data_IF_462313287814
#
_entry.id   IF_462313287814
#
_cell.length_a   1.000
_cell.length_b   1.000
_cell.length_c   1.000
_cell.angle_alpha   90.00
_cell.angle_beta   90.00
_cell.angle_gamma   90.00
#
_symmetry.space_group_name_H-M   'P 1'
#
loop_
_entity.id
_entity.type
_entity.pdbx_description
1 polymer ?
#
# COMPACT_ATOMS: atom_id res chain seq x y z
N UNK A 1 -35.30 31.60 -36.16
CA UNK A 1 -34.36 32.62 -36.14
C UNK A 1 -33.50 32.89 -34.78
N UNK A 2 -32.40 32.52 -34.80
CA UNK A 2 -31.78 33.33 -33.53
C UNK A 2 -30.63 34.69 -33.87
N UNK A 3 -30.25 34.93 -32.86
CA UNK A 3 -29.37 36.03 -32.92
C UNK A 3 -28.20 35.85 -31.72
N UNK A 4 -27.32 35.50 -32.43
CA UNK A 4 -26.26 35.25 -31.46
C UNK A 4 -24.82 36.30 -31.37
N UNK A 5 -24.93 36.79 -30.89
CA UNK A 5 -23.43 37.90 -30.51
C UNK A 5 -23.54 38.94 -32.46
N UNK A 6 -24.99 39.54 -32.53
CA UNK A 6 -25.02 40.14 -33.66
C UNK A 6 -25.15 39.59 -34.96
N UNK A 7 -24.87 38.05 -35.02
CA UNK A 7 -25.07 37.19 -36.17
C UNK A 7 -26.20 36.50 -36.32
N UNK A 8 -26.94 36.48 -37.33
CA UNK A 8 -28.26 36.26 -37.20
C UNK A 8 -28.24 34.63 -37.87
N UNK A 9 -28.16 33.62 -36.95
CA UNK A 9 -28.63 32.26 -37.36
C UNK A 9 -29.82 31.80 -37.32
N UNK A 10 -30.04 30.89 -38.75
CA UNK A 10 -31.14 30.26 -38.90
C UNK A 10 -30.54 28.83 -39.02
N UNK A 11 -31.83 28.25 -37.83
CA UNK A 11 -32.39 26.56 -37.86
C UNK A 11 -33.29 26.17 -38.24
N UNK A 12 -33.25 24.76 -38.51
CA UNK A 12 -34.80 24.13 -39.19
C UNK A 12 -35.14 23.29 -37.95
N UNK A 13 -34.59 23.45 -37.10
CA UNK A 13 -34.72 23.18 -35.48
C UNK A 13 -35.03 23.71 -34.34
N UNK A 14 -35.31 23.29 -33.04
CA UNK A 14 -35.35 23.75 -32.03
C UNK A 14 -33.45 24.24 -31.23
N UNK A 15 -32.81 22.84 -31.90
CA UNK A 15 -31.59 23.26 -31.37
C UNK A 15 -30.74 23.74 -32.58
N UNK A 16 -29.63 24.61 -31.84
CA UNK A 16 -28.73 25.13 -32.39
C UNK A 16 -27.39 25.11 -31.81
N UNK A 17 -26.18 24.28 -32.93
CA UNK A 17 -25.28 24.26 -32.50
C UNK A 17 -24.18 25.44 -32.54
N UNK A 18 -23.35 26.34 -31.32
CA UNK A 18 -22.89 27.96 -31.76
C UNK A 18 -21.91 27.36 -30.73
N UNK A 19 -20.34 27.09 -31.85
CA UNK A 19 -18.44 27.19 -31.32
C UNK A 19 -18.60 25.35 -30.52
N UNK A 20 -19.72 24.82 -30.48
CA UNK A 20 -19.21 23.23 -29.73
C UNK A 20 -20.53 23.61 -28.43
N UNK A 21 -21.22 24.92 -28.78
CA UNK A 21 -22.45 24.87 -27.47
C UNK A 21 -23.62 24.33 -28.18
N UNK A 22 -24.33 23.41 -27.52
CA UNK A 22 -25.68 22.59 -28.40
C UNK A 22 -26.96 23.67 -27.55
N UNK A 23 -27.55 24.57 -27.95
CA UNK A 23 -28.37 25.14 -27.48
C UNK A 23 -29.90 24.73 -27.92
N UNK A 24 -30.65 24.26 -26.84
CA UNK A 24 -32.14 23.99 -26.77
C UNK A 24 -33.24 25.28 -27.06
N UNK A 25 -33.73 25.28 -28.07
CA UNK A 25 -34.68 26.93 -28.01
C UNK A 25 -35.90 26.51 -27.38
N UNK A 26 -36.69 26.71 -26.14
CA UNK A 26 -37.18 26.51 -25.82
C UNK A 26 -38.51 27.20 -26.31
N UNK A 27 -38.37 28.17 -25.95
CA UNK A 27 -39.07 29.82 -26.20
C UNK A 27 -38.55 30.85 -27.12
N UNK A 28 -39.38 31.59 -27.88
CA UNK A 28 -39.22 32.38 -28.42
C UNK A 28 -38.92 33.81 -27.04
N UNK A 29 -37.95 34.76 -27.24
CA UNK A 29 -38.19 36.06 -26.29
C UNK A 29 -37.06 37.35 -26.65
N UNK A 30 -37.84 38.52 -26.01
CA UNK A 30 -37.63 39.39 -27.19
C UNK A 30 -36.46 40.03 -26.20
N UNK A 31 -35.81 39.44 -25.23
CA UNK A 31 -34.92 40.09 -24.67
C UNK A 31 -33.13 38.83 -24.15
N UNK A 32 -32.75 39.43 -24.24
CA UNK A 32 -30.85 38.77 -24.36
C UNK A 32 -31.13 38.51 -23.46
N UNK A 33 -30.25 37.04 -23.35
CA UNK A 33 -30.08 35.99 -23.25
C UNK A 33 -28.53 35.98 -23.00
N UNK A 34 -27.40 36.46 -21.82
CA UNK A 34 -26.30 35.93 -22.04
C UNK A 34 -26.23 34.02 -21.68
N UNK A 35 -25.09 34.07 -22.17
CA UNK A 35 -25.05 32.49 -22.34
C UNK A 35 -23.19 32.80 -22.10
N UNK A 36 -22.78 31.67 -20.57
CA UNK A 36 -21.70 32.28 -20.08
C UNK A 36 -21.23 30.60 -20.42
N UNK A 37 -19.86 30.13 -20.80
CA UNK A 37 -19.62 28.82 -20.80
C UNK A 37 -18.36 28.93 -19.61
N UNK A 38 -18.15 28.12 -18.93
CA UNK A 38 -16.95 27.77 -18.11
C UNK A 38 -16.58 26.19 -17.97
N UNK A 39 -15.82 26.25 -18.20
CA UNK A 39 -15.00 25.17 -17.58
C UNK A 39 -15.62 24.43 -16.24
N UNK A 40 -15.52 22.70 -16.87
CA UNK A 40 -16.00 22.31 -14.49
C UNK A 40 -14.31 22.16 -14.31
N UNK A 41 -14.10 22.73 -13.83
CA UNK A 41 -12.84 22.93 -13.07
C UNK A 41 -12.83 22.11 -11.85
N UNK A 42 -14.05 21.80 -11.17
CA UNK A 42 -14.41 21.15 -10.34
C UNK A 42 -14.37 19.99 -10.57
N UNK A 43 -14.58 19.32 -11.63
CA UNK A 43 -14.27 17.78 -11.63
C UNK A 43 -12.73 17.35 -11.95
N UNK A 44 -11.67 18.55 -12.22
CA UNK A 44 -10.24 18.40 -12.56
C UNK A 44 -9.55 18.60 -11.13
N UNK A 45 -10.16 19.99 -10.66
CA UNK A 45 -9.56 19.53 -9.15
C UNK A 45 -9.83 18.50 -8.23
N UNK A 46 -11.19 18.03 -8.08
CA UNK A 46 -11.33 16.78 -7.25
C UNK A 46 -10.44 15.31 -7.84
N UNK A 47 -10.43 15.39 -8.87
CA UNK A 47 -9.74 13.86 -9.31
C UNK A 47 -7.93 14.33 -8.75
N UNK A 48 -7.51 15.74 -8.86
CA UNK A 48 -6.32 15.50 -8.72
C UNK A 48 -6.22 16.04 -7.24
N UNK A 49 -7.04 16.26 -6.12
CA UNK A 49 -7.12 16.03 -4.74
C UNK A 49 -7.82 14.44 -4.86
N UNK A 50 -8.05 13.56 -5.26
CA UNK A 50 -8.28 11.79 -4.83
C UNK A 50 -7.10 11.58 -4.94
N UNK A 51 -6.45 11.26 -6.00
CA UNK A 51 -4.85 11.45 -6.11
C UNK A 51 -4.01 11.47 -5.26
N UNK A 52 -3.90 13.04 -4.74
CA UNK A 52 -3.23 13.02 -3.56
C UNK A 52 -3.57 12.19 -2.39
N UNK A 53 -4.90 12.21 -1.84
CA UNK A 53 -5.12 11.34 -0.98
C UNK A 53 -4.89 10.25 -0.90
N UNK A 54 -4.68 9.38 -2.37
CA UNK A 54 -4.50 7.67 -2.48
C UNK A 54 -2.89 8.00 -1.86
N UNK A 55 -2.23 8.77 -2.67
CA UNK A 55 -0.69 8.99 -2.75
C UNK A 55 -0.50 9.06 -1.05
N UNK A 56 -1.28 9.69 -0.41
CA UNK A 56 -0.81 10.36 1.15
C UNK A 56 -1.50 9.01 1.84
N UNK A 57 -2.52 8.28 1.42
CA UNK A 57 -2.80 6.72 1.85
C UNK A 57 -1.74 5.90 1.99
N UNK A 58 -1.15 5.40 0.68
CA UNK A 58 -0.26 4.59 0.19
C UNK A 58 1.10 4.72 1.16
N UNK A 59 1.68 6.03 1.24
CA UNK A 59 2.65 6.61 1.79
C UNK A 59 2.84 6.47 3.18
N UNK A 60 1.68 6.58 4.03
CA UNK A 60 1.39 6.33 5.05
C UNK A 60 1.57 5.17 5.91
N UNK A 61 0.72 4.15 5.40
CA UNK A 61 0.68 3.28 5.15
C UNK A 61 2.15 2.31 4.94
N UNK A 62 2.93 2.51 4.10
CA UNK A 62 4.02 2.74 4.25
C UNK A 62 4.93 2.81 5.52
N UNK A 63 4.90 3.79 5.61
CA UNK A 63 5.43 4.84 6.72
C UNK A 63 5.34 4.02 8.31
N UNK A 64 4.17 3.18 8.23
CA UNK A 64 3.53 2.65 9.47
C UNK A 64 4.28 1.67 10.03
N UNK A 65 4.29 0.80 8.34
CA UNK A 65 5.43 -0.53 8.67
C UNK A 65 7.13 -0.15 8.66
N UNK A 66 7.40 0.65 8.36
CA UNK A 66 8.75 1.04 8.06
C UNK A 66 9.29 1.39 9.11
N UNK A 67 8.27 2.23 10.03
CA UNK A 67 8.31 3.05 11.54
C UNK A 67 7.60 2.28 12.75
N UNK A 68 7.45 0.91 12.32
CA UNK A 68 7.01 -0.05 13.25
C UNK A 68 8.11 -0.19 14.66
N UNK A 69 6.98 -0.25 15.50
CA UNK A 69 8.05 -0.31 17.10
C UNK A 69 8.94 -2.19 16.42
N UNK A 70 9.72 -2.37 17.30
CA UNK A 70 10.77 -3.50 17.29
C UNK A 70 9.57 -4.41 17.90
N UNK A 71 10.14 -5.54 17.46
CA UNK A 71 9.72 -6.98 18.01
C UNK A 71 10.26 -7.58 18.57
N UNK A 72 11.54 -7.17 19.11
CA UNK A 72 12.65 -7.80 19.89
C UNK A 72 11.90 -8.07 21.29
N UNK A 73 12.32 -9.92 21.14
CA UNK A 73 11.38 -10.89 22.24
C UNK A 73 10.42 -11.07 22.29
N UNK A 74 9.63 -11.06 21.03
CA UNK A 74 8.90 -11.47 20.67
C UNK A 74 8.50 -12.05 19.56
N UNK A 75 8.96 -14.05 19.67
CA UNK A 75 9.43 -14.82 19.44
C UNK A 75 7.87 -15.29 18.87
N UNK A 76 8.01 -16.59 17.22
CA UNK A 76 6.60 -17.19 17.20
C UNK A 76 6.45 -18.29 18.31
N UNK A 77 4.94 -17.77 18.47
CA UNK A 77 4.65 -19.04 19.50
C UNK A 77 4.68 -20.50 19.01
N UNK A 78 4.74 -21.14 20.21
CA UNK A 78 4.37 -22.80 19.90
C UNK A 78 3.23 -23.16 20.23
N UNK A 79 2.68 -23.77 19.23
CA UNK A 79 1.53 -24.61 19.81
C UNK A 79 0.91 -24.56 21.45
N UNK A 80 1.69 -25.04 22.35
CA UNK A 80 1.89 -25.10 23.34
C UNK A 80 1.86 -23.75 24.08
N UNK A 81 2.28 -22.70 23.63
CA UNK A 81 2.42 -21.07 24.56
C UNK A 81 1.06 -20.73 24.12
N UNK A 82 0.53 -21.21 22.61
CA UNK A 82 -0.72 -20.58 22.50
C UNK A 82 -2.24 -20.94 23.06
N UNK A 83 -1.78 -22.62 23.61
CA UNK A 83 -2.92 -23.43 24.21
C UNK A 83 -2.85 -22.25 25.90
N UNK A 84 -2.00 -21.75 26.41
CA UNK A 84 -1.56 -20.88 27.39
C UNK A 84 -2.40 -19.76 27.63
N UNK A 85 -2.10 -18.52 25.80
CA UNK A 85 -2.74 -17.85 26.42
C UNK A 85 -4.29 -17.38 26.01
N UNK A 86 -4.99 -16.32 26.27
CA UNK A 86 -6.16 -15.97 25.53
C UNK A 86 -6.22 -15.64 23.88
N UNK A 87 -6.98 -15.88 23.26
CA UNK A 87 -6.91 -15.41 21.61
C UNK A 87 -6.59 -14.22 21.49
N UNK A 88 -7.05 -13.37 22.46
CA UNK A 88 -6.61 -11.68 22.12
C UNK A 88 -5.13 -11.65 22.27
N UNK A 89 -4.30 -12.31 23.44
CA UNK A 89 -3.06 -12.39 23.93
C UNK A 89 -2.20 -12.90 22.59
N UNK A 90 -2.52 -14.12 21.84
CA UNK A 90 -2.25 -14.36 20.65
C UNK A 90 -2.21 -13.46 19.62
N UNK A 91 -3.18 -12.96 19.11
CA UNK A 91 -3.91 -11.91 18.15
C UNK A 91 -2.54 -11.28 18.45
N UNK A 92 -2.32 -10.36 19.53
CA UNK A 92 -1.60 -9.11 19.59
C UNK A 92 -0.39 -9.34 19.54
N UNK A 93 0.56 -10.51 20.25
CA UNK A 93 1.43 -11.01 19.91
C UNK A 93 1.78 -11.32 18.50
N UNK A 94 1.12 -11.95 17.61
CA UNK A 94 1.57 -12.29 16.91
C UNK A 94 1.20 -10.72 15.47
N UNK A 95 0.44 -10.06 15.70
CA UNK A 95 0.16 -8.65 15.14
C UNK A 95 1.48 -7.83 15.57
N UNK A 96 2.24 -7.76 16.69
CA UNK A 96 3.56 -7.31 17.13
C UNK A 96 4.59 -7.47 16.00
N UNK A 97 4.43 -9.29 16.08
CA UNK A 97 5.68 -9.48 15.20
C UNK A 97 5.66 -8.97 13.63
N UNK A 98 3.88 -9.28 12.85
CA UNK A 98 3.90 -9.18 11.63
C UNK A 98 4.38 -7.66 11.56
N UNK A 99 3.47 -6.67 12.45
CA UNK A 99 3.82 -5.22 12.02
C UNK A 99 5.31 -4.73 11.91
N UNK A 100 6.52 -5.60 12.45
CA UNK A 100 7.37 -5.39 12.91
C UNK A 100 8.45 -5.94 11.50
N UNK A 101 7.61 -6.96 11.02
CA UNK A 101 8.60 -7.56 9.77
C UNK A 101 9.44 -6.25 8.55
N UNK A 102 8.82 -5.24 8.45
CA UNK A 102 8.49 -4.49 7.13
C UNK A 102 9.59 -3.69 7.99
N UNK A 103 9.83 -3.53 9.29
CA UNK A 103 10.66 -2.20 10.22
C UNK A 103 12.36 -2.08 9.41
N UNK A 104 12.37 -0.88 8.88
CA UNK A 104 13.60 -0.30 8.68
C UNK A 104 14.01 -1.19 7.29
N UNK A 105 12.75 -1.83 6.27
CA UNK A 105 13.00 -2.47 5.29
C UNK A 105 14.00 -1.55 4.19
N UNK A 106 15.02 -1.90 3.56
CA UNK A 106 15.64 -1.22 2.76
C UNK A 106 15.21 -0.93 1.27
N UNK A 107 14.17 -1.70 0.99
CA UNK A 107 13.48 -1.97 0.12
C UNK A 107 12.01 -0.79 -0.24
N UNK A 108 11.57 -1.28 1.14
CA UNK A 108 10.44 -0.43 1.50
C UNK A 108 10.37 0.82 1.32
N UNK A 109 11.94 1.28 2.02
CA UNK A 109 12.69 2.27 1.90
C UNK A 109 12.79 3.02 0.69
N UNK A 110 13.29 2.36 -0.20
CA UNK A 110 14.43 2.71 -1.76
C UNK A 110 12.41 3.07 -2.77
N UNK A 111 11.34 2.38 -2.58
CA UNK A 111 10.21 2.75 -2.76
C UNK A 111 9.65 3.87 -2.44
N UNK A 112 9.63 4.03 -0.94
CA UNK A 112 8.85 5.42 -0.68
C UNK A 112 9.59 6.82 -1.07
N UNK A 113 11.32 6.31 -0.86
CA UNK A 113 12.23 7.47 -1.15
C UNK A 113 11.97 8.03 -3.10
N UNK A 114 11.83 6.93 -3.57
CA UNK A 114 11.47 6.82 -4.95
C UNK A 114 9.87 7.62 -5.21
N UNK A 115 8.84 7.54 -4.51
CA UNK A 115 7.38 8.43 -4.57
C UNK A 115 7.62 9.37 -3.99
N UNK A 116 8.59 9.93 -2.96
CA UNK A 116 8.71 11.55 -2.61
C UNK A 116 9.59 12.13 -3.29
N UNK A 117 10.70 11.36 -4.27
CA UNK A 117 12.38 11.91 -5.22
C UNK A 117 10.74 12.65 -6.32
N UNK A 118 10.34 11.54 -6.70
CA UNK A 118 9.52 11.69 -7.77
C UNK A 118 8.38 12.84 -8.11
N UNK A 119 7.83 12.63 -7.06
CA UNK A 119 6.21 14.00 -6.42
C UNK A 119 6.72 15.13 -5.94
N UNK A 120 8.17 15.37 -5.49
CA UNK A 120 8.91 16.84 -5.12
C UNK A 120 9.87 17.26 -6.12
N UNK A 121 10.81 16.40 -6.78
CA UNK A 121 11.45 16.83 -7.52
C UNK A 121 10.92 16.68 -9.36
N UNK A 122 9.90 16.60 -9.56
CA UNK A 122 9.94 16.41 -11.42
C UNK A 122 9.27 17.76 -11.40
N UNK A 123 10.25 18.62 -12.56
CA UNK A 123 9.59 19.87 -13.05
C UNK A 123 9.42 19.44 -14.40
N UNK A 124 8.57 20.19 -15.22
CA UNK A 124 7.49 19.93 -16.73
C UNK A 124 7.70 21.23 -17.29
N UNK A 125 8.40 21.79 -18.36
CA UNK A 125 8.11 22.74 -19.27
C UNK A 125 6.70 22.64 -19.64
N UNK A 126 5.65 23.38 -19.98
CA UNK A 126 4.71 23.41 -19.96
C UNK A 126 4.67 23.86 -21.59
N UNK A 127 3.63 23.83 -22.65
CA UNK A 127 3.26 24.01 -23.90
C UNK A 127 3.08 25.68 -24.15
N UNK A 128 2.96 26.19 -22.60
CA UNK A 128 3.50 27.84 -22.21
C UNK A 128 4.74 28.32 -22.82
N UNK A 129 5.34 27.18 -22.20
CA UNK A 129 6.92 27.64 -22.43
C UNK A 129 7.67 27.71 -20.80
N UNK A 130 6.87 27.92 -19.54
CA UNK A 130 7.34 27.60 -18.66
C UNK A 130 7.16 26.83 -17.91
N UNK A 131 8.02 26.40 -17.25
CA UNK A 131 8.84 25.34 -16.00
C UNK A 131 7.71 25.56 -14.94
N UNK A 132 6.94 24.05 -14.54
CA UNK A 132 6.21 23.94 -13.42
C UNK A 132 7.05 22.29 -12.65
N UNK A 133 6.54 22.74 -11.57
CA UNK A 133 6.49 21.36 -10.61
C UNK A 133 5.27 21.37 -9.81
N UNK A 134 5.33 20.63 -9.44
CA UNK A 134 3.88 19.87 -8.08
C UNK A 134 3.92 21.20 -7.10
N UNK A 135 4.74 22.01 -6.46
CA UNK A 135 5.06 23.07 -5.84
C UNK A 135 4.68 24.23 -6.71
N UNK A 136 4.35 24.32 -7.50
CA UNK A 136 3.81 25.55 -8.77
C UNK A 136 2.15 25.67 -8.52
N UNK A 137 1.94 24.35 -8.96
CA UNK A 137 0.94 23.99 -8.93
C UNK A 137 -0.18 24.41 -7.38
N UNK A 138 0.24 24.52 -5.97
CA UNK A 138 -0.15 24.83 -4.45
C UNK A 138 0.30 23.46 -4.33
N UNK A 139 0.66 21.94 -4.53
CA UNK A 139 0.47 20.75 -4.17
C UNK A 139 2.04 21.16 -3.49
N UNK A 140 2.16 20.82 -1.84
CA UNK A 140 3.53 20.84 -1.25
C UNK A 140 3.64 19.35 -0.46
N UNK A 141 4.35 19.27 0.34
CA UNK A 141 5.08 18.97 1.66
C UNK A 141 4.82 18.96 2.62
N UNK A 142 4.21 18.21 3.84
CA UNK A 142 3.91 19.21 5.30
C UNK A 142 4.91 20.10 5.81
N UNK A 143 4.56 20.90 6.43
CA UNK A 143 6.07 21.71 7.25
C UNK A 143 6.52 20.70 7.99
N UNK A 144 5.79 19.53 8.87
CA UNK A 144 6.46 18.79 9.76
C UNK A 144 6.83 17.40 9.27
N UNK A 145 8.25 17.02 9.19
CA UNK A 145 8.87 16.15 9.42
C UNK A 145 8.46 14.74 9.85
N UNK A 146 7.04 14.87 10.65
CA UNK A 146 6.64 13.79 10.78
C UNK A 146 5.78 12.78 10.13
N UNK A 147 5.31 13.99 9.06
CA UNK A 147 4.42 13.47 8.15
C UNK A 147 5.15 12.89 7.03
N UNK A 148 6.40 12.58 6.69
CA UNK A 148 7.67 11.68 6.40
C UNK A 148 6.94 12.17 4.61
N UNK A 149 6.78 12.76 4.27
CA UNK A 149 6.53 13.58 2.68
C UNK A 149 4.89 13.27 2.25
N UNK A 150 4.02 13.49 3.46
CA UNK A 150 2.28 13.64 2.80
C UNK A 150 2.66 14.95 2.05
N UNK A 151 1.72 14.83 1.14
CA UNK A 151 1.38 16.16 0.11
C UNK A 151 0.14 16.82 0.70
N UNK A 152 0.35 18.22 0.54
CA UNK A 152 -0.98 19.03 0.64
C UNK A 152 -1.30 19.87 -0.23
N UNK A 153 -2.49 20.39 -0.40
CA UNK A 153 -3.30 21.00 -1.29
C UNK A 153 -3.37 22.42 -0.23
N UNK A 154 -3.11 23.86 -0.75
CA UNK A 154 -2.87 25.03 -0.49
C UNK A 154 -4.34 25.16 -0.47
N UNK A 155 -4.97 25.90 -0.08
CA UNK A 155 -6.21 26.28 0.13
C UNK A 155 -8.08 25.54 0.04
N UNK A 156 -7.01 24.09 0.17
CA UNK A 156 -8.13 22.69 0.72
C UNK A 156 -8.75 23.20 1.71
N UNK A 157 -10.16 23.12 1.79
CA UNK A 157 -11.32 23.55 3.04
C UNK A 157 -11.27 22.27 3.80
N UNK A 158 -10.53 20.97 3.45
CA UNK A 158 -10.75 19.53 4.22
C UNK A 158 -9.30 19.51 4.95
N UNK A 159 -8.16 20.75 4.86
CA UNK A 159 -7.38 20.06 5.38
C UNK A 159 -7.15 21.78 5.91
N UNK A 160 -7.30 21.51 7.52
CA UNK A 160 -7.13 22.60 8.47
C UNK A 160 -5.96 23.32 8.42
N UNK A 161 -4.50 22.67 8.39
CA UNK A 161 -3.31 23.20 8.50
C UNK A 161 -2.90 23.95 7.21
N UNK A 162 -3.63 24.06 5.77
CA UNK A 162 -3.77 24.66 4.50
C UNK A 162 -4.89 25.67 4.27
N UNK A 163 -6.32 25.13 4.86
CA UNK A 163 -7.88 25.96 4.41
C UNK A 163 -7.31 27.58 4.15
N UNK A 164 -6.52 28.30 5.22
CA UNK A 164 -6.50 29.40 5.27
C UNK A 164 -5.41 30.02 4.42
N UNK A 165 -5.28 29.14 3.06
CA UNK A 165 -3.57 29.39 1.71
C UNK A 165 -4.69 29.67 0.53
N UNK A 166 -4.32 30.36 -0.35
CA UNK A 166 -4.88 30.57 -1.42
C UNK A 166 -5.01 29.64 -1.99
N UNK A 167 -5.53 28.89 -3.09
CA UNK A 167 -6.06 27.86 -3.94
C UNK A 167 -5.29 27.84 -4.88
N UNK A 168 -4.12 27.72 -5.17
CA UNK A 168 -3.17 28.36 -6.13
C UNK A 168 -3.00 26.83 -7.30
N UNK A 169 -4.07 25.61 -7.05
CA UNK A 169 -4.47 24.69 -8.00
C UNK A 169 -5.83 25.27 -8.67
N UNK A 170 -6.98 25.42 -8.10
CA UNK A 170 -8.16 25.73 -8.69
C UNK A 170 -8.34 27.01 -9.41
N UNK A 171 -7.09 28.29 -8.63
CA UNK A 171 -7.15 29.21 -9.53
C UNK A 171 -6.20 28.97 -10.79
N UNK A 172 -5.40 28.18 -11.19
CA UNK A 172 -4.16 27.54 -12.07
C UNK A 172 -5.22 26.77 -13.17
N UNK A 173 -6.43 25.66 -12.28
CA UNK A 173 -7.08 25.17 -13.16
C UNK A 173 -7.98 25.83 -13.85
N UNK A 174 -8.70 27.04 -13.57
CA UNK A 174 -9.66 28.25 -14.09
C UNK A 174 -8.70 28.94 -15.25
N UNK A 175 -7.31 29.02 -14.99
CA UNK A 175 -6.86 30.17 -16.19
C UNK A 175 -6.29 29.38 -16.96
N UNK A 176 -5.51 28.29 -16.96
CA UNK A 176 -5.00 27.55 -17.82
C UNK A 176 -5.18 25.90 -17.48
N UNK A 177 -6.03 25.19 -17.91
CA UNK A 177 -6.34 23.81 -17.48
C UNK A 177 -5.40 22.88 -18.29
N UNK A 178 -5.24 22.80 -19.45
CA UNK A 178 -4.33 22.53 -20.44
C UNK A 178 -2.83 22.20 -19.88
N UNK A 179 -2.36 23.41 -19.28
CA UNK A 179 -1.03 23.37 -18.48
C UNK A 179 -1.13 22.79 -17.45
N UNK A 180 -2.35 22.47 -16.31
CA UNK A 180 -2.41 21.54 -15.15
C UNK A 180 -2.40 20.07 -15.30
N UNK A 181 -3.34 20.30 -16.45
CA UNK A 181 -3.29 18.38 -16.78
C UNK A 181 -2.11 17.85 -17.92
N UNK A 182 -1.29 18.97 -18.28
CA UNK A 182 -0.30 18.70 -18.92
C UNK A 182 0.91 17.94 -17.72
N UNK A 183 1.23 19.24 -16.89
CA UNK A 183 2.07 18.95 -15.56
C UNK A 183 1.84 17.35 -14.71
N UNK A 184 0.51 17.72 -14.48
CA UNK A 184 0.05 16.12 -13.51
C UNK A 184 -0.04 15.07 -14.30
N UNK A 185 -0.32 15.14 -15.82
CA UNK A 185 0.06 13.43 -16.67
C UNK A 185 1.56 13.62 -16.74
N UNK A 186 2.73 13.98 -16.67
CA UNK A 186 3.82 14.12 -16.75
C UNK A 186 4.42 13.36 -15.59
N UNK A 187 3.93 14.21 -14.27
CA UNK A 187 4.22 13.74 -13.23
C UNK A 187 3.89 12.52 -12.94
N UNK A 188 2.38 12.22 -12.90
CA UNK A 188 1.97 10.93 -12.64
C UNK A 188 2.73 9.55 -13.72
N UNK A 189 2.56 9.92 -14.60
CA UNK A 189 3.80 9.24 -15.11
C UNK A 189 5.25 8.47 -14.64
N UNK A 190 5.70 9.72 -14.48
CA UNK A 190 7.21 9.48 -14.30
C UNK A 190 6.91 8.35 -12.95
N UNK A 191 6.33 8.96 -12.01
CA UNK A 191 5.77 8.30 -10.82
C UNK A 191 5.59 6.78 -11.11
N UNK A 192 4.68 6.11 -11.96
CA UNK A 192 4.43 4.89 -12.65
C UNK A 192 5.44 4.45 -12.78
N UNK A 193 6.25 4.76 -13.60
CA UNK A 193 7.57 4.82 -14.77
C UNK A 193 8.51 4.01 -13.91
N UNK A 194 8.86 5.02 -12.45
CA UNK A 194 9.48 4.76 -11.64
C UNK A 194 9.41 3.70 -10.58
N UNK A 195 8.11 3.65 -10.21
CA UNK A 195 7.84 2.54 -9.11
C UNK A 195 7.74 1.01 -10.19
N UNK A 196 7.41 1.18 -11.14
CA UNK A 196 7.44 0.00 -12.41
C UNK A 196 8.44 -0.67 -12.52
N UNK A 197 9.68 0.55 -12.50
CA UNK A 197 11.78 0.27 -12.71
C UNK A 197 11.87 -0.81 -11.19
N UNK A 198 11.44 -0.19 -10.20
CA UNK A 198 11.80 -0.67 -8.65
C UNK A 198 10.86 -2.03 -8.80
N UNK A 199 9.78 -1.95 -8.77
CA UNK A 199 8.71 -3.58 -8.71
C UNK A 199 9.08 -4.68 -10.04
N UNK A 200 10.11 -4.09 -10.99
CA UNK A 200 10.09 -5.57 -12.04
C UNK A 200 10.41 -6.23 -11.87
N UNK A 201 9.97 -7.60 -12.68
CA UNK A 201 10.59 -8.82 -12.19
C UNK A 201 12.10 -8.87 -12.87
N UNK A 202 12.91 -9.80 -11.28
CA UNK A 202 14.04 -9.95 -11.46
C UNK A 202 14.53 -11.59 -11.61
N UNK A 203 15.48 -12.09 -10.92
CA UNK A 203 15.81 -13.60 -10.80
C UNK A 203 15.41 -13.46 -9.34
N UNK A 204 15.29 -12.63 -8.58
CA UNK A 204 14.34 -13.53 -7.13
C UNK A 204 13.56 -13.12 -6.89
N UNK A 205 12.82 -12.01 -7.85
CA UNK A 205 11.12 -11.14 -7.68
C UNK A 205 10.73 -11.67 -8.60
N UNK A 206 9.19 -11.57 -8.12
CA UNK A 206 8.31 -11.92 -9.24
C UNK A 206 7.72 -10.25 -10.02
N UNK A 207 7.53 -10.13 -11.25
CA UNK A 207 6.61 -9.25 -11.35
C UNK A 207 5.70 -8.23 -10.21
N UNK A 208 6.02 -6.71 -10.65
CA UNK A 208 4.81 -6.50 -9.70
C UNK A 208 5.37 -6.42 -7.82
N UNK A 209 6.50 -7.07 -7.56
CA UNK A 209 6.70 -7.37 -6.20
C UNK A 209 8.09 -6.88 -5.91
N UNK A 210 8.03 -6.17 -4.99
CA UNK A 210 9.86 -5.71 -4.40
C UNK A 210 10.28 -6.72 -3.30
N UNK A 211 9.59 -7.60 -3.01
CA UNK A 211 10.72 -8.72 -1.88
C UNK A 211 11.09 -9.78 -2.82
N UNK A 212 12.08 -10.86 -2.01
CA UNK A 212 12.72 -11.68 -3.24
C UNK A 212 11.73 -12.89 -2.90
N UNK A 213 10.31 -12.73 -3.60
CA UNK A 213 9.30 -13.93 -3.45
C UNK A 213 9.97 -15.26 -3.62
N UNK A 214 10.64 -15.38 -5.09
CA UNK A 214 10.96 -16.50 -5.70
C UNK A 214 12.30 -17.16 -4.21
N UNK A 215 13.05 -16.09 -3.92
CA UNK A 215 13.74 -16.92 -2.37
C UNK A 215 13.11 -17.50 -1.51
N UNK A 216 12.38 -16.06 -1.09
CA UNK A 216 11.30 -16.62 -0.31
C UNK A 216 10.97 -17.56 -0.35
N UNK A 217 10.21 -18.03 -0.93
CA UNK A 217 9.52 -19.11 -1.41
C UNK A 217 10.98 -20.92 -1.71
N UNK A 218 11.51 -20.12 -2.17
CA UNK A 218 12.51 -21.41 -1.95
C UNK A 218 13.15 -21.59 -0.74
N UNK A 219 12.99 -20.91 0.29
CA UNK A 219 13.27 -21.49 1.82
C UNK A 219 12.20 -21.64 2.61
N UNK A 220 11.02 -20.88 2.38
CA UNK A 220 9.93 -21.49 2.56
C UNK A 220 9.90 -23.47 2.62
N UNK A 221 9.99 -23.67 1.24
CA UNK A 221 9.96 -24.93 0.73
C UNK A 221 10.91 -25.74 1.48
N UNK A 222 12.44 -25.42 1.83
CA UNK A 222 13.01 -25.83 2.68
C UNK A 222 13.25 -26.02 3.94
N UNK A 223 12.73 -25.36 4.54
CA UNK A 223 12.00 -25.60 5.52
C UNK A 223 11.14 -26.57 6.03
N UNK A 224 9.90 -26.64 4.94
CA UNK A 224 8.62 -27.38 5.38
C UNK A 224 9.66 -28.95 5.15
N UNK A 225 10.82 -28.98 4.18
CA UNK A 225 11.19 -30.48 3.68
C UNK A 225 11.90 -30.82 5.66
N UNK A 226 12.88 -29.54 5.67
CA UNK A 226 13.73 -29.82 7.20
C UNK A 226 12.94 -30.01 8.01
N UNK A 227 11.63 -29.64 8.48
CA UNK A 227 10.38 -30.21 9.31
C UNK A 227 9.87 -31.41 9.34
N UNK A 228 9.87 -32.07 8.06
CA UNK A 228 9.26 -33.37 7.87
C UNK A 228 10.67 -34.41 8.27
N UNK A 229 11.79 -34.01 7.72
CA UNK A 229 12.75 -34.78 8.00
C UNK A 229 13.15 -34.81 9.84
N UNK A 230 12.90 -33.57 10.26
CA UNK A 230 12.95 -33.62 12.06
C UNK A 230 12.27 -34.40 12.23
N UNK A 231 10.60 -34.40 12.19
CA UNK A 231 9.59 -35.32 12.76
C UNK A 231 9.85 -37.21 12.55
N UNK A 232 10.23 -37.35 11.53
CA UNK A 232 10.94 -38.74 11.15
C UNK A 232 11.65 -38.87 12.12
N UNK A 233 12.64 -38.36 12.30
CA UNK A 233 13.64 -38.48 13.09
C UNK A 233 13.72 -38.50 14.42
N UNK A 234 12.38 -37.81 15.13
CA UNK A 234 11.95 -37.70 16.16
C UNK A 234 10.61 -39.35 16.39
N UNK A 235 10.34 -39.67 15.57
CA UNK A 235 8.97 -40.86 15.63
C UNK A 235 10.19 -42.28 15.41
N UNK A 236 11.04 -42.17 14.65
CA UNK A 236 12.18 -43.37 14.82
C UNK A 236 13.06 -43.12 16.33
N UNK A 237 13.41 -42.07 16.61
CA UNK A 237 13.86 -41.80 18.37
C UNK A 237 12.83 -42.26 19.46
N UNK A 238 11.64 -42.12 19.31
CA UNK A 238 10.97 -42.40 19.85
C UNK A 238 10.30 -44.00 20.23
N UNK A 239 10.26 -44.38 18.92
CA UNK A 239 10.32 -46.34 18.90
C UNK A 239 11.42 -46.78 19.54
N UNK A 240 12.61 -46.28 19.01
CA UNK A 240 14.40 -46.50 20.11
C UNK A 240 13.86 -46.81 21.09
N UNK A 241 13.55 -45.77 21.79
CA UNK A 241 13.26 -45.44 23.03
C UNK A 241 12.39 -46.95 23.67
N UNK A 242 11.01 -46.89 22.95
CA UNK A 242 9.85 -47.35 23.45
C UNK A 242 10.62 -49.06 23.53
N UNK A 243 11.47 -49.31 22.37
CA UNK A 243 11.82 -50.89 22.61
C UNK A 243 13.23 -51.05 23.86
N UNK A 244 13.85 -49.85 24.14
CA UNK A 244 14.37 -50.13 25.14
C UNK A 244 13.73 -49.98 26.36
N UNK A 245 12.81 -49.69 26.48
CA UNK A 245 11.77 -49.28 27.58
C UNK A 245 11.50 -50.90 27.81
N UNK A 246 10.74 -51.11 26.83
CA UNK A 246 10.27 -52.66 26.85
C UNK A 246 10.96 -53.98 27.26
N UNK A 247 12.42 -53.64 26.81
CA UNK A 247 13.63 -54.64 27.17
C UNK A 247 13.79 -54.73 28.26
N UNK A 248 13.51 -53.21 29.44
CA UNK A 248 14.16 -53.05 30.54
C UNK A 248 13.15 -53.24 31.29
N UNK A 249 12.01 -53.43 31.12
CA UNK A 249 10.71 -54.09 31.54
C UNK A 249 10.82 -55.42 31.62
N UNK A 250 11.06 -56.16 30.70
CA UNK A 250 11.20 -57.48 30.58
C UNK A 250 12.42 -58.20 31.41
N UNK A 251 13.49 -57.40 31.35
CA UNK A 251 14.58 -57.71 32.36
C UNK A 251 14.11 -57.60 33.38
N UNK A 252 13.76 -56.33 34.08
CA UNK A 252 13.13 -56.03 35.42
C UNK A 252 12.17 -57.60 35.77
N UNK A 253 11.09 -58.00 35.26
CA UNK A 253 10.13 -58.65 34.99
C UNK A 253 11.16 -60.02 35.19
N UNK A 254 11.76 -60.88 34.55
CA UNK A 254 12.28 -61.53 34.27
C UNK A 254 13.98 -62.04 36.25
N UNK A 255 14.20 -60.57 36.26
CA UNK A 255 15.39 -60.46 37.88
C UNK A 255 14.07 -60.72 38.94
N UNK A 256 12.67 -60.09 38.93
CA UNK A 256 11.68 -60.29 40.02
C UNK A 256 11.47 -61.90 40.12
N UNK A 257 11.35 -62.65 38.86
CA UNK A 257 11.00 -63.91 39.08
C UNK A 257 11.99 -64.88 39.32
N UNK A 258 13.54 -64.33 38.64
CA UNK A 258 14.61 -65.21 39.33
C UNK A 258 14.52 -64.98 41.01
N UNK A 259 14.37 -63.51 41.73
CA UNK A 259 14.44 -63.36 43.08
C UNK A 259 13.13 -64.03 43.86
N UNK A 260 12.22 -64.45 43.20
CA UNK A 260 11.08 -65.12 43.83
C UNK A 260 11.55 -66.66 44.23
N UNK A 261 12.01 -66.73 43.07
CA UNK A 261 12.49 -68.37 42.84
C UNK A 261 13.37 -68.78 43.60
N UNK A 262 14.26 -67.80 43.87
CA UNK A 262 15.23 -67.93 45.02
C UNK A 262 15.02 -67.59 46.38
N UNK A 263 13.98 -67.15 46.29
CA UNK A 263 13.42 -66.62 48.51
C UNK A 263 12.68 -67.97 48.33
N UNK A 264 11.89 -68.59 47.46
CA UNK A 264 11.27 -69.93 47.66
C UNK A 264 12.03 -70.98 48.13
N UNK A 265 13.38 -70.95 47.63
CA UNK A 265 14.51 -71.95 47.82
C UNK A 265 15.27 -71.46 49.19
N UNK A 266 15.43 -70.38 49.80
CA UNK A 266 16.01 -70.15 50.81
C UNK A 266 15.12 -70.19 52.07
N UNK A 267 14.06 -70.40 51.86
CA UNK A 267 12.47 -70.18 52.80
C UNK A 267 11.66 -71.87 53.03
N UNK A 268 12.23 -72.90 52.69
CA UNK A 268 11.63 -74.07 52.96
C UNK A 268 12.90 -74.38 53.33
#
# INVERSE_FOLDING_TARGET
VVQVNGATLTSSNTTLDVNGLTLDLVSASDKEVKVTVSNDSSAVYDSIKDFVEQYNSILSEMNKYYYASSARGYDPLTDDQKKEMSDDEVEKWETKIKDSLLRRDNTLEGIMQTMRTTMTGTTVTASNGKTYSLANLGITTGKDYKEYGLLHIKGDEDDEDYADSTNTLENLINEDPDVVQEVMSKIVTDLYSNLNKKMAATTMSSALTFYNDKEMTKQVTQYEKDIKEWKTKLADMEDRYYKQFTAMEKALASLQSQQSSLASYLGS
#
